data_IF_006043362705
#
_entry.id   IF_006043362705
#
_cell.length_a   1.000
_cell.length_b   1.000
_cell.length_c   1.000
_cell.angle_alpha   90.00
_cell.angle_beta   90.00
_cell.angle_gamma   90.00
#
_symmetry.space_group_name_H-M   'P 1'
#
loop_
_entity.id
_entity.type
_entity.pdbx_description
1 polymer ?
#
# COMPACT_ATOMS: atom_id res chain seq x y z
N UNK A 1 17.43 -64.28 -14.73
CA UNK A 1 16.21 -64.45 -15.24
C UNK A 1 16.03 -65.65 -14.07
N UNK A 2 14.91 -65.96 -13.07
CA UNK A 2 14.54 -67.36 -12.67
C UNK A 2 13.56 -67.45 -12.96
N UNK A 3 13.29 -69.33 -13.51
CA UNK A 3 12.21 -69.34 -13.53
C UNK A 3 11.40 -70.66 -12.29
N UNK A 4 10.33 -69.72 -12.20
CA UNK A 4 8.93 -70.39 -11.35
C UNK A 4 8.77 -72.12 -11.95
N UNK A 5 8.31 -73.08 -10.99
CA UNK A 5 8.17 -74.46 -11.47
C UNK A 5 7.00 -74.41 -12.63
N UNK A 6 6.14 -73.25 -12.49
CA UNK A 6 4.95 -73.41 -13.12
C UNK A 6 5.52 -72.02 -14.49
N UNK A 7 6.27 -72.59 -14.73
CA UNK A 7 6.87 -71.42 -16.22
C UNK A 7 6.64 -70.34 -16.61
N UNK A 8 6.37 -69.60 -15.39
CA UNK A 8 6.02 -67.81 -15.81
C UNK A 8 7.36 -67.20 -15.71
N UNK A 9 7.80 -66.59 -16.51
CA UNK A 9 9.32 -65.74 -16.13
C UNK A 9 8.50 -64.19 -15.72
N UNK A 10 9.07 -64.33 -14.63
CA UNK A 10 9.09 -62.98 -13.58
C UNK A 10 10.43 -62.17 -14.14
N UNK A 11 9.70 -60.83 -14.90
CA UNK A 11 10.91 -60.02 -14.69
C UNK A 11 11.20 -58.60 -13.73
N UNK A 12 12.15 -59.32 -12.94
CA UNK A 12 12.67 -58.37 -11.27
C UNK A 12 12.78 -56.94 -11.82
N UNK A 13 13.23 -56.98 -13.07
CA UNK A 13 13.60 -55.03 -13.15
C UNK A 13 12.10 -54.39 -13.93
N UNK A 14 10.94 -55.40 -13.88
CA UNK A 14 9.63 -54.82 -14.28
C UNK A 14 8.78 -54.30 -12.88
N UNK A 15 8.91 -55.05 -11.56
CA UNK A 15 8.60 -55.23 -10.75
C UNK A 15 9.34 -53.58 -10.05
N UNK A 16 11.03 -53.80 -10.13
CA UNK A 16 11.43 -52.56 -9.42
C UNK A 16 10.88 -50.91 -10.36
N UNK A 17 10.38 -51.35 -11.75
CA UNK A 17 9.99 -50.14 -12.41
C UNK A 17 8.48 -50.11 -11.62
N UNK A 18 7.85 -50.66 -11.52
CA UNK A 18 6.53 -50.47 -10.78
C UNK A 18 6.43 -49.75 -9.13
N UNK A 19 7.51 -50.26 -8.81
CA UNK A 19 7.35 -49.62 -7.15
C UNK A 19 8.27 -48.02 -7.37
N UNK A 20 9.09 -47.82 -8.72
CA UNK A 20 9.51 -46.68 -8.61
C UNK A 20 8.61 -45.56 -9.08
N UNK A 21 7.90 -45.89 -9.57
CA UNK A 21 6.52 -45.14 -10.40
C UNK A 21 5.96 -44.91 -9.26
N UNK A 22 5.46 -45.76 -8.67
CA UNK A 22 4.33 -45.95 -7.48
C UNK A 22 5.16 -45.03 -6.47
N UNK A 23 6.11 -45.34 -6.37
CA UNK A 23 6.90 -43.96 -5.09
C UNK A 23 6.83 -42.42 -5.68
N UNK A 24 6.81 -42.50 -6.76
CA UNK A 24 7.14 -41.31 -7.83
C UNK A 24 5.47 -40.65 -7.30
N UNK A 25 4.55 -41.65 -8.30
CA UNK A 25 3.35 -40.73 -7.85
C UNK A 25 2.94 -40.30 -6.45
N UNK A 26 3.24 -41.04 -5.20
CA UNK A 26 2.76 -40.82 -3.98
C UNK A 26 3.98 -39.41 -3.37
N UNK A 27 4.82 -39.69 -4.10
CA UNK A 27 5.66 -38.00 -3.41
C UNK A 27 4.99 -37.19 -4.59
N UNK A 28 4.31 -37.22 -5.41
CA UNK A 28 3.68 -36.05 -6.26
C UNK A 28 2.30 -35.77 -5.66
N UNK A 29 1.46 -36.92 -4.95
CA UNK A 29 0.45 -36.64 -4.22
C UNK A 29 1.28 -35.70 -2.24
N UNK A 30 1.95 -35.95 -2.30
CA UNK A 30 2.80 -35.16 -0.92
C UNK A 30 2.83 -33.75 -1.18
N UNK A 31 3.03 -33.10 -2.42
CA UNK A 31 2.97 -32.24 -2.40
C UNK A 31 1.76 -31.28 -1.95
N UNK A 32 1.24 -31.17 -1.17
CA UNK A 32 -0.08 -29.93 -0.87
C UNK A 32 0.28 -28.98 -1.57
N UNK A 33 -0.18 -28.63 -2.09
CA UNK A 33 -0.31 -27.00 -2.89
C UNK A 33 -0.60 -26.08 -1.41
N UNK A 34 0.07 -26.06 -1.11
CA UNK A 34 0.01 -24.35 -0.26
C UNK A 34 -1.39 -23.43 -0.38
N UNK A 35 -2.73 -23.58 0.04
CA UNK A 35 -3.33 -22.09 -1.08
C UNK A 35 -2.85 -21.52 0.10
N UNK A 36 -2.82 -20.50 -0.64
CA UNK A 36 -3.00 -18.83 0.41
C UNK A 36 -3.59 -19.37 0.69
N UNK A 37 -3.37 -18.28 2.53
CA UNK A 37 -4.35 -18.41 3.39
C UNK A 37 -5.77 -17.62 3.06
N UNK A 38 -7.10 -17.71 3.32
CA UNK A 38 -8.21 -16.72 2.30
C UNK A 38 -8.51 -15.76 3.68
N UNK A 39 -8.65 -14.50 3.03
CA UNK A 39 -8.24 -13.18 3.24
C UNK A 39 -10.10 -12.92 3.77
N UNK A 40 -10.12 -12.55 4.43
CA UNK A 40 -11.67 -12.24 5.30
C UNK A 40 -11.38 -10.22 5.70
N UNK A 41 -12.23 -9.74 5.44
CA UNK A 41 -12.76 -8.04 6.33
C UNK A 41 -13.73 -7.98 7.27
N UNK A 42 -13.58 -7.94 8.61
CA UNK A 42 -14.33 -8.08 9.34
C UNK A 42 -14.81 -6.69 9.85
N UNK A 43 -15.94 -6.11 9.61
CA UNK A 43 -16.47 -4.93 9.54
C UNK A 43 -17.09 -4.59 11.08
N UNK A 44 -17.00 -3.40 12.05
CA UNK A 44 -17.31 -3.55 13.59
C UNK A 44 -18.29 -2.50 13.04
N UNK A 45 -19.14 -2.70 14.15
CA UNK A 45 -20.77 -1.72 14.13
C UNK A 45 -20.93 -0.79 15.01
N UNK A 46 -19.44 -0.03 15.43
CA UNK A 46 -19.48 0.86 16.68
C UNK A 46 -18.07 1.15 17.00
N UNK A 47 -17.38 2.02 17.97
CA UNK A 47 -16.36 2.19 18.52
C UNK A 47 -16.32 2.18 19.85
N UNK A 48 -17.98 1.62 20.50
CA UNK A 48 -18.11 2.12 21.96
C UNK A 48 -17.21 1.53 22.85
N UNK A 49 -16.81 2.51 23.91
CA UNK A 49 -15.82 2.40 25.22
C UNK A 49 -14.48 2.14 24.61
N UNK A 50 -14.03 3.17 23.48
CA UNK A 50 -12.95 3.12 23.32
C UNK A 50 -11.88 3.90 24.19
N UNK A 51 -10.68 3.29 24.19
CA UNK A 51 -9.91 3.87 25.30
C UNK A 51 -9.44 4.78 24.95
N UNK A 52 -9.39 5.75 23.86
CA UNK A 52 -9.35 6.84 23.52
C UNK A 52 -10.51 7.78 23.45
N UNK A 53 -10.06 9.30 23.62
CA UNK A 53 -11.05 10.18 23.61
C UNK A 53 -10.99 11.26 22.69
N UNK A 54 -11.53 11.84 21.62
CA UNK A 54 -11.66 13.28 20.61
C UNK A 54 -11.26 14.10 21.61
N UNK A 55 -11.26 14.08 22.96
CA UNK A 55 -10.86 15.26 23.33
C UNK A 55 -9.37 15.20 23.72
N UNK A 56 -8.51 14.06 23.59
CA UNK A 56 -6.93 14.35 23.70
C UNK A 56 -6.40 13.43 22.47
N UNK A 57 -6.32 14.34 21.19
CA UNK A 57 -6.19 13.88 20.18
C UNK A 57 -4.94 13.32 19.88
N UNK A 58 -3.87 13.91 20.36
CA UNK A 58 -2.33 13.34 20.36
C UNK A 58 -2.09 12.26 20.61
N UNK A 59 -3.26 11.25 21.62
CA UNK A 59 -3.26 9.79 21.76
C UNK A 59 -3.58 9.10 20.80
N UNK A 60 -3.64 9.50 19.55
CA UNK A 60 -4.29 8.68 18.32
C UNK A 60 -4.10 9.20 16.91
N UNK A 61 -3.44 10.45 17.06
CA UNK A 61 -3.38 11.50 15.35
C UNK A 61 -1.93 11.79 15.83
N UNK A 62 -1.53 12.23 14.63
CA UNK A 62 0.41 12.74 14.93
C UNK A 62 0.00 14.36 14.85
N UNK A 63 1.13 14.84 15.04
CA UNK A 63 0.53 16.38 15.46
C UNK A 63 0.49 17.07 14.07
N UNK A 64 1.04 16.51 12.62
CA UNK A 64 0.50 16.86 12.19
C UNK A 64 -0.71 17.04 11.15
N UNK A 65 -1.53 15.76 12.10
CA UNK A 65 -2.98 15.59 11.43
C UNK A 65 -4.08 16.51 12.59
N UNK A 66 -3.29 16.63 13.61
CA UNK A 66 -4.43 17.95 14.53
C UNK A 66 -3.95 19.11 14.04
N UNK A 67 -2.85 19.65 13.64
CA UNK A 67 -2.10 21.12 12.99
C UNK A 67 -2.93 21.46 12.02
N UNK A 68 -2.96 20.15 10.88
CA UNK A 68 -3.74 20.65 9.83
C UNK A 68 -5.34 20.36 9.96
N UNK A 69 -5.93 19.89 10.82
CA UNK A 69 -7.70 19.81 11.05
C UNK A 69 -8.21 21.24 11.56
N UNK A 70 -6.91 21.38 12.49
CA UNK A 70 -7.09 22.98 13.18
C UNK A 70 -6.53 24.22 12.01
N UNK A 71 -5.86 24.14 11.32
CA UNK A 71 -5.81 25.27 10.24
C UNK A 71 -7.03 25.01 9.08
N UNK A 72 -7.56 24.06 8.95
CA UNK A 72 -8.66 24.10 8.27
C UNK A 72 -10.07 24.04 9.08
N UNK A 73 -10.24 23.68 9.99
CA UNK A 73 -11.32 23.94 11.04
C UNK A 73 -12.11 22.47 10.61
N UNK A 74 -11.35 21.66 10.73
CA UNK A 74 -11.88 19.84 10.26
C UNK A 74 -12.08 19.45 11.95
N UNK A 75 -13.09 19.27 12.56
CA UNK A 75 -13.49 18.65 13.48
C UNK A 75 -12.96 17.49 13.98
N UNK A 76 -12.24 16.99 15.30
CA UNK A 76 -11.83 15.62 14.98
C UNK A 76 -13.02 15.15 15.70
N UNK A 77 -13.70 13.89 15.51
CA UNK A 77 -14.88 13.01 15.75
C UNK A 77 -14.51 11.36 15.90
N UNK A 78 -15.30 10.78 16.53
CA UNK A 78 -15.30 9.51 16.98
C UNK A 78 -14.69 8.32 15.65
N UNK A 79 -14.87 9.46 14.40
CA UNK A 79 -14.77 8.47 13.42
C UNK A 79 -12.77 8.24 13.07
N UNK A 80 -12.22 9.59 14.13
CA UNK A 80 -11.08 9.79 13.71
C UNK A 80 -10.53 8.77 14.74
N UNK A 81 -10.92 8.42 15.78
CA UNK A 81 -10.51 7.31 16.96
C UNK A 81 -10.45 5.78 16.42
N UNK A 82 -9.35 5.40 16.83
CA UNK A 82 -8.87 4.09 16.41
C UNK A 82 -9.91 2.97 16.45
N UNK A 83 -9.98 2.19 16.64
CA UNK A 83 -10.89 0.99 16.65
C UNK A 83 -11.24 0.52 17.55
N UNK A 84 -11.85 0.00 18.73
CA UNK A 84 -11.77 -0.32 19.66
C UNK A 84 -10.97 -1.49 20.20
N UNK A 85 -9.98 -1.55 21.43
CA UNK A 85 -8.77 -2.36 21.37
C UNK A 85 -9.72 -3.58 22.07
N UNK A 86 -10.61 -3.39 22.74
CA UNK A 86 -11.05 -5.03 23.24
C UNK A 86 -11.42 -5.54 21.72
N UNK A 87 -11.82 -4.85 21.58
CA UNK A 87 -12.46 -5.84 19.51
C UNK A 87 -11.29 -6.20 19.05
N UNK A 88 -10.27 -5.88 19.04
CA UNK A 88 -8.93 -6.44 18.41
C UNK A 88 -8.59 -7.74 19.39
N UNK A 89 -8.44 -7.25 20.65
CA UNK A 89 -7.79 -8.59 21.81
C UNK A 89 -8.71 -9.51 21.60
N UNK A 90 -10.01 -9.51 21.45
CA UNK A 90 -11.00 -10.39 21.30
C UNK A 90 -10.76 -11.49 20.19
N UNK A 91 -10.71 -10.63 18.89
CA UNK A 91 -10.30 -11.48 17.98
C UNK A 91 -8.94 -12.02 17.87
N UNK A 92 -7.55 -11.49 19.00
CA UNK A 92 -6.69 -12.19 18.65
C UNK A 92 -6.58 -13.62 19.51
N UNK A 93 -7.53 -13.47 20.76
CA UNK A 93 -7.39 -15.18 20.73
C UNK A 93 -8.33 -16.00 20.27
N UNK A 94 -8.60 -15.69 19.00
CA UNK A 94 -8.95 -17.03 18.48
C UNK A 94 -7.62 -17.48 17.65
N UNK A 95 -6.87 -18.27 17.53
CA UNK A 95 -5.20 -19.07 17.07
C UNK A 95 -5.51 -19.00 15.95
N UNK A 96 -6.71 -19.17 15.00
CA UNK A 96 -6.87 -19.19 13.39
C UNK A 96 -6.71 -17.72 12.86
N UNK A 97 -7.09 -16.99 13.50
CA UNK A 97 -6.81 -15.42 12.90
C UNK A 97 -5.63 -15.02 13.30
N UNK A 98 -5.03 -14.52 11.84
CA UNK A 98 -4.22 -13.23 12.21
C UNK A 98 -4.50 -11.73 11.39
N UNK A 99 -4.47 -10.77 12.75
CA UNK A 99 -4.96 -9.55 11.39
C UNK A 99 -3.29 -9.02 10.89
N UNK A 100 -4.30 -8.84 9.75
CA UNK A 100 -3.21 -8.01 8.74
C UNK A 100 -2.70 -6.65 8.44
N UNK A 101 -4.10 -5.92 8.66
CA UNK A 101 -4.39 -4.58 8.40
C UNK A 101 -5.39 -4.09 8.99
N UNK A 102 -5.76 -2.93 9.70
CA UNK A 102 -7.05 -2.31 9.88
C UNK A 102 -6.96 -0.51 9.46
N UNK A 103 -8.27 -0.44 9.48
CA UNK A 103 -8.95 1.05 8.93
C UNK A 103 -9.74 1.56 10.32
N UNK A 104 -9.14 2.83 10.97
CA UNK A 104 -9.89 2.92 12.09
C UNK A 104 -11.57 4.20 11.38
N UNK A 105 -10.85 4.67 10.14
CA UNK A 105 -11.98 5.67 9.51
C UNK A 105 -13.19 4.14 8.46
N UNK A 106 -13.26 3.62 8.60
CA UNK A 106 -13.95 2.34 8.02
C UNK A 106 -14.04 1.54 8.93
N UNK A 107 -13.52 1.54 10.42
CA UNK A 107 -14.01 0.59 11.37
C UNK A 107 -13.70 -1.00 11.09
N UNK A 108 -13.02 -1.49 10.44
CA UNK A 108 -12.72 -2.93 10.00
C UNK A 108 -11.52 -3.52 10.21
N UNK A 109 -11.03 -4.70 10.45
CA UNK A 109 -9.92 -5.48 10.24
C UNK A 109 -9.95 -6.45 8.89
N UNK A 110 -8.56 -6.28 8.65
CA UNK A 110 -8.40 -7.50 7.49
C UNK A 110 -7.55 -8.61 8.30
N UNK A 111 -8.19 -9.71 8.10
CA UNK A 111 -7.72 -11.17 8.49
C UNK A 111 -7.28 -12.11 7.71
N UNK A 112 -6.30 -13.17 7.78
CA UNK A 112 -6.37 -14.14 7.26
C UNK A 112 -7.42 -15.42 8.13
N UNK A 113 -7.93 -16.30 7.73
CA UNK A 113 -8.32 -17.49 8.29
C UNK A 113 -8.98 -18.77 7.71
N UNK A 114 -8.50 -19.77 7.78
CA UNK A 114 -8.51 -21.07 7.28
C UNK A 114 -9.62 -21.69 7.77
N UNK A 115 -10.34 -21.44 9.27
CA UNK A 115 -11.36 -21.88 10.05
C UNK A 115 -12.64 -21.46 9.65
N UNK A 116 -13.26 -22.18 8.93
CA UNK A 116 -14.93 -21.66 8.90
C UNK A 116 -15.71 -21.21 9.80
N UNK A 117 -15.72 -22.45 11.22
CA UNK A 117 -16.36 -22.07 11.98
C UNK A 117 -15.72 -21.07 13.47
N UNK A 118 -14.72 -20.40 12.94
CA UNK A 118 -14.42 -19.40 13.75
C UNK A 118 -14.55 -17.94 13.36
N UNK A 119 -14.66 -18.33 12.28
CA UNK A 119 -15.47 -16.98 11.34
C UNK A 119 -16.92 -16.79 11.50
N UNK A 120 -17.78 -18.02 11.52
CA UNK A 120 -19.27 -17.85 11.80
C UNK A 120 -19.35 -17.45 12.85
N UNK A 121 -18.60 -17.65 14.25
CA UNK A 121 -18.44 -17.20 15.51
C UNK A 121 -18.22 -15.98 15.53
N UNK A 122 -17.76 -15.44 14.84
CA UNK A 122 -17.27 -14.13 14.94
C UNK A 122 -18.44 -13.14 13.75
N UNK A 123 -19.06 -13.73 13.35
CA UNK A 123 -20.33 -12.57 12.78
C UNK A 123 -21.10 -12.68 13.97
N UNK A 124 -21.80 -13.40 15.04
CA UNK A 124 -22.35 -13.63 15.76
C UNK A 124 -22.09 -12.50 17.03
N UNK A 125 -20.79 -12.22 17.16
CA UNK A 125 -20.24 -11.42 17.92
C UNK A 125 -20.79 -9.71 18.17
N UNK A 126 -21.53 -9.27 18.98
CA UNK A 126 -22.41 -7.78 18.73
C UNK A 126 -21.91 -6.84 18.19
N UNK A 127 -20.47 -6.92 18.36
CA UNK A 127 -19.86 -5.63 17.73
C UNK A 127 -19.20 -6.12 16.76
N UNK A 128 -19.44 -7.28 15.66
CA UNK A 128 -19.39 -7.27 14.28
C UNK A 128 -20.55 -7.17 13.38
N UNK A 129 -20.64 -6.10 12.79
CA UNK A 129 -21.72 -5.31 11.73
C UNK A 129 -21.52 -6.91 10.13
N UNK A 130 -20.50 -6.98 10.05
CA UNK A 130 -20.57 -7.79 8.81
C UNK A 130 -18.92 -8.97 8.86
N UNK A 131 -19.14 -9.87 8.18
CA UNK A 131 -17.75 -10.96 7.63
C UNK A 131 -17.67 -10.95 6.45
N UNK A 132 -17.01 -10.19 5.40
CA UNK A 132 -16.81 -10.49 4.04
C UNK A 132 -15.74 -10.99 3.55
N UNK A 133 -15.72 -12.22 2.84
CA UNK A 133 -13.99 -12.67 2.05
C UNK A 133 -13.62 -12.02 1.13
N UNK A 134 -12.60 -11.58 0.93
CA UNK A 134 -11.71 -10.38 0.00
C UNK A 134 -11.24 -11.52 -0.77
N UNK A 135 -10.84 -10.99 -2.13
CA UNK A 135 -9.76 -11.57 -3.01
C UNK A 135 -8.59 -11.90 -2.02
N UNK A 136 -7.50 -13.26 -3.00
CA UNK A 136 -6.37 -13.29 -2.38
C UNK A 136 -5.45 -12.37 -2.85
N UNK A 137 -4.64 -11.69 -1.88
CA UNK A 137 -3.65 -10.88 -2.15
C UNK A 137 -2.61 -10.98 -1.13
N UNK A 138 -1.62 -11.62 -1.38
CA UNK A 138 -0.65 -11.83 -0.53
C UNK A 138 0.05 -10.93 0.60
N UNK A 139 -0.42 -10.37 1.94
CA UNK A 139 -0.05 -9.42 2.19
C UNK A 139 1.42 -9.76 3.86
N UNK A 140 1.79 -10.70 2.90
CA UNK A 140 3.05 -10.84 4.16
C UNK A 140 4.30 -10.54 4.52
N UNK A 141 4.42 -9.12 3.62
CA UNK A 141 5.68 -8.25 3.71
C UNK A 141 4.90 -6.56 3.65
N UNK A 142 3.89 -6.61 5.22
CA UNK A 142 3.50 -5.18 5.55
C UNK A 142 4.29 -4.47 6.22
N UNK A 143 5.22 -3.71 5.89
CA UNK A 143 6.19 -2.69 6.81
C UNK A 143 6.18 -1.38 6.46
N UNK A 144 4.73 -0.40 6.93
CA UNK A 144 5.31 0.73 7.20
C UNK A 144 5.72 1.83 7.86
N UNK A 145 6.65 2.31 7.47
CA UNK A 145 7.71 3.10 8.69
C UNK A 145 7.75 4.57 8.10
N UNK A 146 6.49 5.24 8.83
CA UNK A 146 6.99 6.35 8.85
C UNK A 146 7.96 7.38 9.60
N UNK A 147 8.73 7.90 9.17
CA UNK A 147 9.59 8.85 9.54
C UNK A 147 9.54 10.15 10.05
N UNK A 148 9.37 10.34 11.90
CA UNK A 148 8.88 12.03 12.37
C UNK A 148 10.17 12.59 11.64
N UNK A 149 10.28 13.36 10.49
CA UNK A 149 11.11 14.35 10.40
C UNK A 149 10.62 15.86 10.25
N UNK A 150 11.40 16.83 10.40
CA UNK A 150 11.64 18.04 11.00
C UNK A 150 11.78 18.67 9.43
N UNK A 151 10.90 19.35 8.73
CA UNK A 151 11.10 20.15 7.40
C UNK A 151 11.25 21.60 7.01
N UNK A 152 12.90 21.69 6.85
CA UNK A 152 12.92 23.52 6.38
C UNK A 152 13.23 23.08 5.10
N UNK A 153 11.68 23.91 5.03
CA UNK A 153 11.76 24.25 3.45
C UNK A 153 12.13 25.78 3.10
N UNK A 154 12.67 26.55 2.19
CA UNK A 154 13.00 27.85 1.54
C UNK A 154 11.76 28.21 1.79
N UNK A 155 12.02 29.19 2.42
CA UNK A 155 10.77 30.08 2.43
C UNK A 155 10.37 31.14 1.62
N UNK A 156 11.40 31.31 0.46
CA UNK A 156 11.67 32.66 -0.61
C UNK A 156 12.08 32.22 -2.09
N UNK A 157 11.44 31.49 -2.60
CA UNK A 157 11.56 31.43 -4.20
C UNK A 157 11.44 32.70 -4.90
N UNK A 158 12.06 33.78 -5.41
CA UNK A 158 11.61 34.93 -6.39
C UNK A 158 11.74 33.85 -7.95
N UNK A 159 10.40 33.95 -7.75
CA UNK A 159 10.20 33.58 -9.47
C UNK A 159 10.43 34.78 -10.32
N UNK A 160 11.79 34.96 -11.04
CA UNK A 160 12.38 36.10 -12.12
C UNK A 160 11.57 36.23 -12.96
N UNK A 161 10.62 37.59 -13.09
CA UNK A 161 9.54 37.21 -13.80
C UNK A 161 9.69 37.45 -15.37
N UNK A 162 9.37 36.59 -15.88
CA UNK A 162 8.82 37.22 -17.37
C UNK A 162 7.51 37.91 -17.56
N UNK A 163 7.31 38.06 -18.03
CA UNK A 163 6.16 39.06 -18.38
C UNK A 163 4.90 38.06 -18.00
N UNK A 164 4.78 37.32 -18.64
CA UNK A 164 3.84 36.22 -18.13
C UNK A 164 3.99 34.50 -16.72
N UNK A 165 5.42 35.04 -16.57
CA UNK A 165 5.49 33.34 -15.37
C UNK A 165 5.89 32.55 -16.45
N UNK A 166 5.47 32.09 -17.58
CA UNK A 166 5.44 30.51 -17.92
C UNK A 166 7.05 30.18 -18.37
N UNK A 167 7.66 30.81 -19.01
CA UNK A 167 9.06 30.43 -19.05
C UNK A 167 9.66 29.56 -18.03
N UNK A 168 9.43 29.84 -16.75
CA UNK A 168 9.73 28.67 -15.70
C UNK A 168 9.67 27.66 -15.61
N UNK A 169 8.27 27.49 -16.17
CA UNK A 169 8.08 25.86 -15.99
C UNK A 169 8.61 24.93 -17.20
N UNK A 170 9.25 25.87 -18.17
CA UNK A 170 9.61 25.35 -20.10
C UNK A 170 8.59 24.27 -20.52
N UNK A 171 8.89 22.55 -20.55
CA UNK A 171 7.51 21.89 -21.51
C UNK A 171 6.72 21.81 -20.53
N UNK A 172 6.34 22.10 -19.12
CA UNK A 172 5.17 22.24 -18.16
C UNK A 172 4.32 23.33 -18.50
N UNK A 173 4.84 24.41 -19.47
CA UNK A 173 3.88 25.63 -19.08
C UNK A 173 2.77 25.68 -19.60
N UNK A 174 2.31 25.22 -20.72
CA UNK A 174 1.08 24.67 -21.01
C UNK A 174 0.23 24.33 -19.99
N UNK A 175 0.65 23.09 -19.51
CA UNK A 175 -0.48 22.46 -18.45
C UNK A 175 -0.32 23.43 -16.99
N UNK A 176 0.64 24.07 -16.52
CA UNK A 176 0.38 25.17 -15.88
C UNK A 176 -0.39 26.03 -16.20
N UNK A 177 -0.42 26.62 -17.33
CA UNK A 177 -0.76 27.65 -18.08
C UNK A 177 -2.93 27.53 -17.82
N UNK A 178 -3.19 25.98 -18.38
CA UNK A 178 -5.29 26.04 -18.70
C UNK A 178 -5.42 25.92 -17.24
N UNK A 179 -4.74 25.82 -15.78
CA UNK A 179 -5.11 25.78 -14.71
C UNK A 179 -5.15 27.08 -13.63
N UNK A 180 -4.22 27.96 -14.88
CA UNK A 180 -3.36 29.14 -14.26
C UNK A 180 -3.04 29.00 -13.07
N UNK A 181 -1.94 27.95 -12.59
CA UNK A 181 -1.46 27.50 -11.69
C UNK A 181 0.20 28.72 -11.38
N UNK A 182 0.15 29.01 -12.45
CA UNK A 182 1.78 30.20 -12.55
C UNK A 182 1.22 31.17 -11.38
N UNK A 183 -0.20 31.44 -11.08
CA UNK A 183 -0.68 32.83 -10.25
C UNK A 183 -0.67 32.34 -8.68
N UNK A 184 -0.94 30.89 -8.28
CA UNK A 184 -0.59 30.32 -7.26
C UNK A 184 0.73 29.99 -6.66
N UNK A 185 1.41 29.92 -7.96
CA UNK A 185 3.05 29.80 -7.33
C UNK A 185 3.17 30.34 -6.99
N UNK A 186 3.25 31.88 -7.49
CA UNK A 186 3.58 33.67 -7.23
C UNK A 186 3.39 33.68 -5.97
N UNK A 187 2.00 33.43 -5.78
CA UNK A 187 1.48 33.40 -3.80
C UNK A 187 2.37 32.95 -3.33
N UNK A 188 3.66 31.85 -3.56
CA UNK A 188 3.87 30.78 -2.76
C UNK A 188 2.98 29.48 -2.61
N UNK A 189 2.41 29.41 -3.27
CA UNK A 189 1.23 27.84 -2.88
C UNK A 189 1.97 26.95 -3.89
N UNK A 190 2.84 26.23 -3.88
CA UNK A 190 4.04 25.54 -4.63
C UNK A 190 3.58 23.93 -3.59
N UNK A 191 3.09 23.36 -2.48
CA UNK A 191 2.87 21.92 -2.48
C UNK A 191 3.96 22.37 -0.92
N UNK A 192 4.25 23.42 -0.44
CA UNK A 192 5.05 22.82 0.81
C UNK A 192 3.95 22.55 1.89
N UNK A 193 4.42 22.17 2.83
CA UNK A 193 4.17 20.93 4.13
C UNK A 193 2.87 20.48 3.41
N UNK A 194 2.49 20.31 2.93
CA UNK A 194 1.71 19.14 1.65
C UNK A 194 2.23 17.67 1.94
N UNK A 195 1.76 16.65 2.33
CA UNK A 195 1.86 14.95 2.13
C UNK A 195 0.83 14.66 0.61
N UNK A 196 1.18 14.53 -0.42
CA UNK A 196 -0.02 13.60 -1.53
C UNK A 196 0.86 12.12 -1.48
N UNK A 197 -0.47 11.33 -1.83
CA UNK A 197 -0.18 10.12 -1.35
C UNK A 197 -0.38 9.59 -3.05
N UNK A 198 0.06 9.19 -3.33
CA UNK A 198 -0.42 8.34 -5.46
C UNK A 198 -0.04 7.19 -4.50
N UNK A 199 -1.63 6.35 -5.54
CA UNK A 199 -1.90 5.01 -5.91
C UNK A 199 -1.45 4.92 -7.78
N UNK A 200 -1.07 3.94 -7.96
CA UNK A 200 -0.83 3.95 -9.56
C UNK A 200 -0.45 2.47 -9.82
N UNK A 201 -0.38 1.98 -10.92
CA UNK A 201 0.35 0.81 -11.48
C UNK A 201 1.98 0.67 -11.19
N UNK A 202 2.54 1.54 -10.97
CA UNK A 202 4.38 1.65 -10.80
C UNK A 202 4.62 3.10 -11.07
N UNK A 203 5.70 3.02 -10.35
CA UNK A 203 6.78 4.19 -10.63
C UNK A 203 7.95 3.62 -11.03
N UNK A 204 8.07 2.98 -12.36
CA UNK A 204 9.12 2.30 -13.07
C UNK A 204 10.59 3.53 -13.49
N UNK A 205 11.93 2.96 -12.87
CA UNK A 205 12.89 3.56 -13.54
C UNK A 205 12.98 5.05 -12.46
N UNK A 206 11.90 5.44 -11.81
CA UNK A 206 11.88 6.84 -10.60
C UNK A 206 13.07 6.61 -9.19
N UNK A 207 13.95 5.30 -9.52
CA UNK A 207 15.05 5.84 -8.65
C UNK A 207 16.61 6.12 -9.34
N UNK A 208 16.44 6.03 -10.63
CA UNK A 208 17.14 6.09 -11.66
C UNK A 208 17.27 7.11 -12.28
N UNK A 209 16.30 7.46 -13.08
CA UNK A 209 16.34 8.83 -13.56
C UNK A 209 16.68 9.74 -13.12
N UNK A 210 17.65 10.93 -13.80
CA UNK A 210 17.97 12.02 -13.28
C UNK A 210 17.07 13.12 -13.29
N UNK A 211 16.31 13.29 -13.65
CA UNK A 211 15.73 13.83 -13.80
C UNK A 211 14.71 14.43 -12.52
N UNK A 212 14.70 12.85 -11.55
CA UNK A 212 14.39 12.94 -10.42
C UNK A 212 15.85 13.20 -9.69
N UNK A 213 16.57 13.54 -9.87
CA UNK A 213 17.74 13.88 -8.80
C UNK A 213 17.52 14.72 -7.75
N UNK A 214 16.97 15.91 -7.97
CA UNK A 214 16.70 16.84 -7.14
C UNK A 214 15.22 16.62 -6.22
N UNK A 215 14.34 15.67 -6.30
CA UNK A 215 13.38 15.50 -5.60
C UNK A 215 13.83 14.18 -4.86
N UNK A 216 15.07 13.29 -5.63
CA UNK A 216 15.67 12.41 -4.47
C UNK A 216 16.51 12.91 -3.65
N UNK A 217 17.05 13.96 -3.30
CA UNK A 217 18.13 14.93 -3.22
C UNK A 217 17.50 15.70 -1.92
N UNK A 218 16.84 16.33 -2.08
CA UNK A 218 15.68 16.80 -1.29
C UNK A 218 14.95 16.37 -0.35
N UNK A 219 14.87 14.48 -0.40
CA UNK A 219 13.66 13.88 0.52
C UNK A 219 12.63 13.94 0.61
N UNK A 220 11.89 14.05 -0.92
CA UNK A 220 10.40 14.77 -0.86
C UNK A 220 9.93 13.69 -1.01
N UNK A 221 10.87 12.25 -1.43
CA UNK A 221 9.92 10.74 -1.68
C UNK A 221 10.59 10.72 0.13
N UNK A 222 8.87 10.39 0.84
CA UNK A 222 8.57 10.19 2.49
C UNK A 222 8.86 8.99 2.84
N UNK A 223 8.27 8.18 1.30
CA UNK A 223 7.96 6.45 1.81
C UNK A 223 7.56 5.83 0.14
N UNK A 224 7.58 4.45 0.13
CA UNK A 224 6.99 3.59 -0.78
C UNK A 224 6.19 2.50 -0.32
N UNK A 225 5.34 1.72 -1.32
CA UNK A 225 4.63 0.55 -0.90
C UNK A 225 4.30 0.14 -2.22
N UNK A 226 4.69 -1.22 -1.82
CA UNK A 226 3.85 -1.94 -3.02
C UNK A 226 2.42 -3.28 -2.38
N UNK A 227 1.65 -2.62 -2.41
CA UNK A 227 0.58 -3.21 -2.50
C UNK A 227 -0.24 -4.51 -3.23
N UNK A 228 0.43 -4.54 -4.55
CA UNK A 228 0.03 -5.12 -5.62
C UNK A 228 1.08 -6.39 -5.26
N UNK A 229 2.62 -6.90 -4.88
CA UNK A 229 3.21 -7.26 -4.64
C UNK A 229 3.91 -7.70 -3.18
N UNK A 230 3.55 -6.57 -2.54
CA UNK A 230 3.99 -6.48 -1.33
C UNK A 230 6.15 -6.27 -1.32
N UNK A 231 6.49 -6.16 -2.36
CA UNK A 231 7.86 -5.93 -2.29
C UNK A 231 8.36 -4.22 -2.70
N UNK A 232 9.01 -3.99 -1.65
CA UNK A 232 8.49 -2.13 -1.54
C UNK A 232 9.64 -1.79 -3.30
N UNK A 233 10.50 -2.39 -3.30
CA UNK A 233 11.13 -1.92 -4.59
C UNK A 233 10.71 -2.11 -6.02
N UNK A 234 9.53 -3.13 -5.88
CA UNK A 234 9.01 -3.36 -6.95
C UNK A 234 8.48 -2.62 -7.49
N UNK A 235 7.70 -1.60 -7.55
CA UNK A 235 6.89 -0.37 -8.11
C UNK A 235 7.95 -0.07 -9.04
N UNK A 236 9.44 0.30 -8.59
CA UNK A 236 10.59 0.71 -9.83
C UNK A 236 10.92 -0.18 -10.82
N UNK A 237 10.56 -1.32 -10.99
CA UNK A 237 10.17 -1.93 -11.76
C UNK A 237 8.81 -2.46 -12.47
N UNK A 238 7.91 -1.91 -12.20
CA UNK A 238 6.70 -2.56 -12.89
C UNK A 238 5.93 -0.91 -13.46
N UNK A 239 5.03 -0.85 -13.95
CA UNK A 239 4.24 0.52 -14.89
C UNK A 239 4.78 1.49 -14.31
N UNK A 240 5.13 2.21 -15.45
CA UNK A 240 5.46 3.65 -15.73
C UNK A 240 4.95 4.79 -15.94
N UNK A 241 3.63 4.32 -15.56
CA UNK A 241 2.17 5.67 -15.58
C UNK A 241 2.33 6.41 -14.57
N UNK A 242 2.57 5.77 -13.32
CA UNK A 242 2.86 6.78 -12.10
C UNK A 242 4.11 7.57 -12.21
N UNK A 243 5.02 7.34 -12.86
CA UNK A 243 6.17 7.67 -12.37
C UNK A 243 5.58 9.07 -13.90
N UNK A 244 5.27 9.27 -15.10
CA UNK A 244 4.72 10.32 -15.77
C UNK A 244 3.89 10.87 -15.17
N UNK A 245 2.98 10.68 -13.94
CA UNK A 245 1.68 11.19 -13.65
C UNK A 245 2.74 12.09 -12.39
N UNK A 246 3.71 11.36 -11.73
CA UNK A 246 4.53 12.07 -10.60
C UNK A 246 5.24 13.22 -11.27
N UNK A 247 5.72 13.06 -12.67
CA UNK A 247 6.39 13.97 -13.44
C UNK A 247 5.94 15.35 -13.42
N UNK A 248 4.93 15.74 -13.60
CA UNK A 248 3.78 16.42 -13.83
C UNK A 248 3.29 17.40 -12.65
N UNK A 249 3.72 16.79 -11.21
CA UNK A 249 3.61 17.25 -10.58
C UNK A 249 4.70 17.41 -9.23
N UNK A 250 5.83 16.52 -9.22
CA UNK A 250 6.44 17.07 -8.39
C UNK A 250 8.18 17.55 -8.51
N UNK A 251 8.21 17.50 -10.40
CA UNK A 251 9.76 18.09 -10.81
C UNK A 251 9.46 19.39 -10.69
N UNK A 252 10.95 19.70 -10.29
CA UNK A 252 10.98 20.78 -10.11
C UNK A 252 12.82 21.43 -10.82
N UNK A 253 12.43 21.72 -11.67
CA UNK A 253 13.63 22.05 -13.08
C UNK A 253 13.34 23.41 -13.62
N UNK A 254 13.55 23.93 -12.89
CA UNK A 254 13.25 25.65 -13.60
C UNK A 254 13.78 25.87 -15.27
N UNK A 255 13.00 26.24 -15.57
CA UNK A 255 13.20 26.43 -17.34
C UNK A 255 13.18 25.15 -18.11
N UNK A 256 12.97 23.96 -17.40
CA UNK A 256 13.17 23.03 -18.29
C UNK A 256 11.83 22.17 -18.04
N UNK A 257 11.54 21.69 -16.82
CA UNK A 257 9.96 20.95 -16.18
C UNK A 257 9.52 21.90 -14.66
N UNK A 258 8.67 22.32 -14.40
CA UNK A 258 8.20 22.47 -13.52
C UNK A 258 6.77 21.92 -12.85
N UNK A 259 6.46 21.06 -11.99
CA UNK A 259 5.39 20.55 -12.06
C UNK A 259 4.17 21.24 -10.79
N UNK A 260 3.28 20.76 -10.63
CA UNK A 260 2.05 21.76 -10.09
C UNK A 260 2.47 21.37 -8.63
N UNK A 261 3.24 20.99 -7.91
CA UNK A 261 3.09 20.75 -6.28
C UNK A 261 4.67 20.90 -6.41
N UNK A 262 5.56 21.16 -6.65
CA UNK A 262 7.41 21.28 -6.63
C UNK A 262 7.63 20.84 -5.48
N UNK A 263 7.14 21.20 -4.24
CA UNK A 263 7.80 21.14 -3.00
C UNK A 263 6.51 20.45 -1.98
N UNK A 264 5.57 19.83 -2.60
CA UNK A 264 5.16 18.83 -1.80
C UNK A 264 6.02 17.58 -1.25
N UNK A 265 5.91 16.73 -0.04
CA UNK A 265 6.27 15.12 0.03
C UNK A 265 5.05 13.95 -0.62
N UNK A 266 6.00 13.15 -1.12
CA UNK A 266 4.94 12.28 -1.78
C UNK A 266 4.88 11.32 -0.86
N UNK A 267 4.13 10.25 -0.61
CA UNK A 267 4.40 9.03 -0.43
C UNK A 267 4.00 8.01 -1.84
N UNK A 268 4.42 7.04 -2.18
CA UNK A 268 4.25 6.43 -3.57
C UNK A 268 3.72 5.02 -3.07
N UNK A 269 2.25 4.60 -3.92
CA UNK A 269 1.58 3.04 -3.54
C UNK A 269 1.57 2.87 -4.43
N UNK A 270 2.52 1.34 -4.80
CA UNK A 270 1.46 0.64 -6.58
C UNK A 270 0.42 -0.67 -5.51
N UNK A 271 -0.44 -0.46 -6.47
CA UNK A 271 -1.71 -0.85 -6.00
C UNK A 271 -2.54 -1.58 -7.37
N UNK A 272 -1.96 -1.60 -8.60
CA UNK A 272 -2.44 -2.08 -9.85
C UNK A 272 -1.01 -3.27 -10.05
N UNK A 273 -1.66 -4.27 -10.54
CA UNK A 273 -0.61 -5.20 -12.12
C UNK A 273 -1.74 -4.81 -13.02
N UNK A 274 -0.42 -4.68 -13.84
CA UNK A 274 -0.61 -4.65 -15.65
C UNK A 274 -1.38 -6.04 -16.34
N UNK A 275 -1.71 -7.01 -15.40
CA UNK A 275 -1.56 -8.22 -15.84
C UNK A 275 -3.83 -8.57 -15.83
N UNK A 276 -3.93 -7.51 -14.86
CA UNK A 276 -5.88 -7.80 -13.99
C UNK A 276 -6.27 -6.66 -14.04
N UNK A 277 -5.91 -5.74 -15.43
CA UNK A 277 -7.20 -4.45 -15.73
C UNK A 277 -7.88 -5.11 -16.49
N UNK A 278 -9.04 -6.02 -16.12
CA UNK A 278 -10.26 -6.06 -16.86
C UNK A 278 -11.59 -4.90 -16.40
#
# INVERSE_FOLDING_TARGET
MFYTKDGTAYCRNCCQRSAVLLFIILCCYGLGFSQAPTTYVITFSDKKNSSYDTAFPEAFLSLRAIEKRQRLNIPITERDLPINDTYINLLKNFSSIKIITQSKWLNYVVVTCDNQLVLETIKYLPFVSQVKKTHEIDYSHFDIRFSNREYNYPKNISIQHDTNGLAYYGLAAKQIAVHSGQYLHQQGYQGEGMLIVMLDNGYNSLDTLTLFNSFRENRRLVGIYDAAQGEPTALYRAGDHGTKVLSVMALNEPYHFVGTAPYADYFLIRTEMDTYED
#
